data_IF_964860169090
#
_entry.id   IF_964860169090
#
_cell.length_a   1.000
_cell.length_b   1.000
_cell.length_c   1.000
_cell.angle_alpha   90.00
_cell.angle_beta   90.00
_cell.angle_gamma   90.00
#
_symmetry.space_group_name_H-M   'P 1'
#
loop_
_entity.id
_entity.type
_entity.pdbx_description
1 polymer ?
#
# COMPACT_ATOMS: atom_id res chain seq x y z
N UNK A 1 -26.33 58.92 9.94
CA UNK A 1 -26.03 57.43 9.87
C UNK A 1 -25.50 56.93 10.44
N UNK A 2 -25.26 55.98 11.47
CA UNK A 2 -24.61 55.75 12.69
C UNK A 2 -23.27 54.60 11.57
N UNK A 3 -22.36 54.83 12.51
CA UNK A 3 -21.09 54.10 11.24
C UNK A 3 -20.58 53.32 12.58
N UNK A 4 -21.28 51.76 11.37
CA UNK A 4 -20.22 50.68 12.26
C UNK A 4 -18.95 50.67 12.11
N UNK A 5 -18.71 49.92 13.42
CA UNK A 5 -17.21 49.65 13.33
C UNK A 5 -16.48 48.47 12.35
N UNK A 6 -15.51 48.90 11.85
CA UNK A 6 -15.20 47.54 11.22
C UNK A 6 -15.26 46.40 12.23
N UNK A 7 -16.29 44.84 11.70
CA UNK A 7 -16.27 43.75 12.66
C UNK A 7 -14.51 43.32 12.29
N UNK A 8 -14.01 42.92 13.21
CA UNK A 8 -12.61 42.60 13.30
C UNK A 8 -12.75 40.51 12.41
N UNK A 9 -13.24 40.83 11.23
CA UNK A 9 -13.20 39.74 10.72
C UNK A 9 -11.51 39.61 9.93
N UNK A 10 -11.42 38.53 10.80
CA UNK A 10 -10.05 37.80 10.63
C UNK A 10 -9.16 37.75 11.95
N UNK A 11 -9.11 36.63 13.35
CA UNK A 11 -8.57 35.72 13.95
C UNK A 11 -7.63 34.78 12.66
N UNK A 12 -6.74 35.75 11.79
CA UNK A 12 -6.40 35.10 10.76
C UNK A 12 -5.03 34.80 11.19
N UNK A 13 -4.61 33.34 12.06
CA UNK A 13 -3.43 33.38 12.27
C UNK A 13 -2.12 33.74 10.96
N UNK A 14 -1.23 34.66 10.87
CA UNK A 14 -0.47 34.96 10.48
C UNK A 14 0.60 33.35 10.05
N UNK A 15 -0.08 32.79 9.09
CA UNK A 15 1.03 31.95 8.75
C UNK A 15 1.89 32.30 8.09
N UNK A 16 3.38 32.58 8.50
CA UNK A 16 4.52 32.50 8.05
C UNK A 16 4.43 32.00 6.55
N UNK A 17 5.29 32.27 5.45
CA UNK A 17 5.27 31.59 4.21
C UNK A 17 6.28 30.25 4.48
N UNK A 18 6.96 29.96 5.89
CA UNK A 18 7.69 28.73 6.06
C UNK A 18 6.81 27.87 6.20
N UNK A 19 5.64 28.17 7.14
CA UNK A 19 4.60 27.03 7.44
C UNK A 19 3.63 26.89 6.42
N UNK A 20 3.50 27.77 5.56
CA UNK A 20 2.41 27.42 4.56
C UNK A 20 3.11 26.59 3.92
N UNK A 21 4.68 26.02 3.76
CA UNK A 21 5.71 25.62 2.99
C UNK A 21 5.28 23.97 3.50
N UNK A 22 5.94 24.20 4.38
CA UNK A 22 5.48 22.86 5.81
C UNK A 22 4.14 22.25 5.58
N UNK A 23 2.98 23.05 6.00
CA UNK A 23 1.47 22.23 5.56
C UNK A 23 1.34 21.31 4.03
N UNK A 24 2.01 22.34 2.89
CA UNK A 24 2.06 22.04 1.41
C UNK A 24 2.65 20.58 1.91
N UNK A 25 3.22 20.27 2.53
CA UNK A 25 4.55 19.39 2.33
C UNK A 25 4.59 18.12 3.29
N UNK A 26 3.94 18.20 4.13
CA UNK A 26 2.59 17.46 4.85
C UNK A 26 1.58 16.74 4.34
N UNK A 27 0.57 17.48 3.77
CA UNK A 27 -0.37 17.25 2.52
C UNK A 27 0.09 16.67 1.58
N UNK A 28 0.71 16.51 0.69
CA UNK A 28 2.17 15.20 0.00
C UNK A 28 2.37 14.72 0.42
N UNK A 29 2.78 14.08 1.98
CA UNK A 29 3.72 12.92 2.36
C UNK A 29 2.16 12.46 2.84
N UNK A 30 0.61 12.76 2.94
CA UNK A 30 -0.31 12.16 4.05
C UNK A 30 -1.11 11.74 2.80
N UNK A 31 -1.11 12.27 1.67
CA UNK A 31 -1.85 11.41 0.29
C UNK A 31 -0.74 10.48 -0.05
N UNK A 32 0.32 10.66 -0.40
CA UNK A 32 1.19 9.11 -0.66
C UNK A 32 0.76 8.16 0.83
N UNK A 33 0.82 8.19 1.71
CA UNK A 33 1.00 7.01 3.21
C UNK A 33 -0.75 6.60 2.51
N UNK A 34 -1.87 7.76 2.32
CA UNK A 34 -2.87 7.18 1.78
C UNK A 34 -2.69 5.96 0.76
N UNK A 35 -2.40 6.46 0.09
CA UNK A 35 -2.29 5.89 -1.57
C UNK A 35 -1.50 4.47 -1.64
N UNK A 36 0.00 4.30 -0.13
CA UNK A 36 0.59 3.20 -0.33
C UNK A 36 -0.01 2.42 0.33
N UNK A 37 -1.28 2.85 1.79
CA UNK A 37 -1.96 2.02 2.51
C UNK A 37 -2.69 1.22 1.69
N UNK A 38 -3.64 1.91 0.51
CA UNK A 38 -4.53 1.09 -0.37
C UNK A 38 -3.99 0.01 -1.11
N UNK A 39 -2.60 0.58 -1.66
CA UNK A 39 -2.06 -0.53 -2.48
C UNK A 39 -1.86 -1.58 -1.31
N UNK A 40 -0.74 -1.38 -0.25
CA UNK A 40 -0.88 -2.04 0.82
C UNK A 40 -1.92 -3.34 0.91
N UNK A 41 -3.17 -3.15 1.17
CA UNK A 41 -4.36 -3.90 1.09
C UNK A 41 -4.47 -4.44 0.19
N UNK A 42 -4.01 -4.02 -1.17
CA UNK A 42 -4.60 -4.61 -2.32
C UNK A 42 -3.49 -5.76 -2.39
N UNK A 43 -2.49 -5.76 -1.84
CA UNK A 43 -1.50 -6.38 -2.16
C UNK A 43 -1.32 -7.54 -1.13
N UNK A 44 -1.97 -7.27 0.09
CA UNK A 44 -2.05 -8.27 1.55
C UNK A 44 -3.39 -9.62 0.56
N UNK A 45 -4.58 -8.64 0.27
CA UNK A 45 -5.47 -9.65 0.01
C UNK A 45 -5.03 -10.54 -1.31
N UNK A 46 -4.15 -9.52 -2.25
CA UNK A 46 -3.62 -10.91 -3.36
C UNK A 46 -2.64 -11.67 -3.03
N UNK A 47 -1.55 -11.30 -1.78
CA UNK A 47 -1.01 -12.39 -0.88
C UNK A 47 -1.92 -13.53 -0.18
N UNK A 48 -3.15 -13.40 0.58
CA UNK A 48 -3.64 -14.09 1.00
C UNK A 48 -4.50 -15.29 0.28
N UNK A 49 -4.56 -14.59 -0.83
CA UNK A 49 -5.56 -15.41 -2.27
C UNK A 49 -4.51 -16.39 -2.68
N UNK A 50 -2.87 -16.09 -2.48
CA UNK A 50 -1.93 -17.25 -2.92
C UNK A 50 -1.36 -18.05 -1.50
N UNK A 51 -1.85 -17.64 -0.76
CA UNK A 51 -1.38 -18.56 0.65
C UNK A 51 -2.74 -19.30 0.62
N UNK A 52 -3.87 -19.30 0.29
CA UNK A 52 -5.16 -20.01 0.38
C UNK A 52 -4.56 -21.37 -0.63
N UNK A 53 -4.88 -21.01 -1.78
CA UNK A 53 -4.26 -21.56 -3.04
C UNK A 53 -2.94 -22.25 -3.05
N UNK A 54 -1.90 -22.22 -2.05
CA UNK A 54 -0.79 -22.84 -1.59
C UNK A 54 -1.32 -24.06 -0.85
N UNK A 55 -2.46 -23.73 0.58
CA UNK A 55 -2.57 -24.55 1.11
C UNK A 55 -3.91 -25.46 0.35
N UNK A 56 -4.20 -24.89 -0.50
CA UNK A 56 -5.42 -26.13 -1.38
C UNK A 56 -3.97 -27.18 -2.42
N UNK A 57 -2.76 -26.26 -3.05
CA UNK A 57 -2.49 -27.26 -3.87
C UNK A 57 -1.87 -28.24 -3.11
N UNK A 58 -1.04 -28.16 -1.51
CA UNK A 58 -0.51 -29.09 -0.48
C UNK A 58 -1.48 -29.88 -0.24
N UNK A 59 -2.90 -30.26 0.02
CA UNK A 59 -3.72 -31.36 -0.15
C UNK A 59 -3.96 -32.01 -1.54
N UNK A 60 -3.43 -31.60 -2.74
CA UNK A 60 -3.61 -32.20 -3.63
C UNK A 60 -2.58 -33.47 -3.58
N UNK A 61 -3.23 -34.64 -4.27
CA UNK A 61 -2.35 -36.04 -4.29
C UNK A 61 -1.07 -36.20 -5.34
N UNK A 62 -0.01 -36.41 -4.45
CA UNK A 62 1.22 -36.41 -4.74
C UNK A 62 1.75 -37.81 -5.56
N UNK A 63 0.53 -38.82 -5.47
CA UNK A 63 0.43 -40.42 -6.05
C UNK A 63 0.20 -40.25 -6.85
N UNK A 64 -1.07 -39.27 -7.85
CA UNK A 64 -1.89 -39.21 -8.62
C UNK A 64 -1.84 -37.62 -9.01
N UNK A 65 -1.55 -37.19 -9.59
CA UNK A 65 -1.18 -35.94 -9.47
C UNK A 65 -1.46 -35.19 -10.96
N UNK A 66 -2.99 -34.89 -11.15
CA UNK A 66 -3.58 -34.11 -11.82
C UNK A 66 -2.91 -32.59 -12.76
N UNK A 67 -2.86 -32.47 -13.81
CA UNK A 67 -2.51 -31.20 -14.49
C UNK A 67 -3.34 -29.99 -13.35
N UNK A 68 -2.71 -28.72 -13.32
CA UNK A 68 -3.17 -28.00 -12.63
C UNK A 68 -3.60 -26.49 -13.52
N UNK A 69 -4.81 -26.09 -13.21
CA UNK A 69 -5.06 -24.82 -14.80
C UNK A 69 -4.56 -23.60 -14.26
N UNK A 70 -3.18 -23.38 -14.24
CA UNK A 70 -2.28 -22.05 -13.64
C UNK A 70 -2.76 -20.83 -14.70
N UNK A 71 -2.92 -19.74 -14.02
CA UNK A 71 -3.48 -18.50 -14.66
C UNK A 71 -1.91 -17.45 -14.60
N UNK A 72 -1.31 -17.12 -15.40
CA UNK A 72 -0.18 -16.41 -15.59
C UNK A 72 -0.67 -15.22 -16.57
N UNK A 73 -0.79 -13.80 -15.90
CA UNK A 73 -1.38 -13.07 -16.87
C UNK A 73 -2.95 -13.06 -16.88
N UNK A 74 -2.55 -12.67 -18.50
CA UNK A 74 -4.54 -13.19 -18.80
C UNK A 74 -4.53 -14.80 -19.51
N UNK A 75 -3.54 -15.55 -19.30
CA UNK A 75 -3.49 -16.30 -20.08
C UNK A 75 -3.42 -17.70 -19.24
N UNK A 76 -3.89 -19.05 -19.37
CA UNK A 76 -3.96 -20.27 -18.74
C UNK A 76 -3.19 -21.18 -19.11
N UNK A 77 -2.58 -22.08 -18.49
CA UNK A 77 -1.87 -22.84 -18.90
C UNK A 77 -1.97 -24.15 -17.90
N UNK A 78 -1.64 -25.65 -18.49
CA UNK A 78 -1.42 -26.91 -17.64
C UNK A 78 -0.44 -26.95 -16.86
N UNK A 79 0.07 -26.46 -15.66
CA UNK A 79 1.04 -27.42 -15.39
C UNK A 79 1.30 -28.50 -14.25
N UNK A 80 2.37 -29.27 -14.29
CA UNK A 80 2.38 -29.89 -13.60
C UNK A 80 2.24 -29.88 -11.80
N UNK A 81 2.13 -30.82 -10.67
CA UNK A 81 1.39 -30.09 -9.49
C UNK A 81 2.99 -29.56 -8.88
N UNK A 82 4.21 -30.08 -8.98
CA UNK A 82 5.28 -29.47 -8.94
C UNK A 82 5.72 -27.83 -9.45
N UNK A 83 5.17 -27.97 -10.98
CA UNK A 83 5.61 -26.41 -11.31
C UNK A 83 5.01 -25.95 -11.03
N UNK A 84 3.47 -25.73 -10.85
CA UNK A 84 2.61 -25.36 -10.37
C UNK A 84 3.43 -24.67 -8.70
N UNK A 85 3.36 -25.56 -7.80
CA UNK A 85 3.70 -25.29 -6.33
C UNK A 85 5.47 -24.17 -6.63
N UNK A 86 5.88 -24.65 -7.81
CA UNK A 86 7.21 -24.06 -7.67
C UNK A 86 7.13 -22.37 -7.65
N UNK A 87 6.34 -22.13 -9.33
CA UNK A 87 5.61 -20.86 -9.82
C UNK A 87 5.04 -20.32 -8.27
N UNK A 88 3.81 -20.96 -7.57
CA UNK A 88 3.39 -20.49 -6.70
C UNK A 88 4.48 -19.47 -5.51
N UNK A 89 5.25 -20.34 -5.17
CA UNK A 89 5.89 -20.19 -3.96
C UNK A 89 7.03 -18.86 -4.65
N UNK A 90 7.42 -18.59 -5.95
CA UNK A 90 8.21 -17.68 -6.52
C UNK A 90 7.74 -16.37 -6.60
N UNK A 91 5.94 -16.93 -6.87
CA UNK A 91 5.10 -15.50 -6.72
C UNK A 91 4.75 -15.00 -5.42
N UNK A 92 4.58 -15.79 -4.25
CA UNK A 92 4.56 -15.47 -2.94
C UNK A 92 5.65 -14.20 -2.12
N UNK A 93 7.06 -15.19 -2.98
CA UNK A 93 8.35 -14.03 -2.64
C UNK A 93 8.19 -12.91 -2.86
N UNK A 94 7.50 -12.78 -4.36
CA UNK A 94 7.78 -11.23 -5.01
C UNK A 94 6.56 -10.45 -4.45
N UNK A 95 5.70 -11.17 -3.80
CA UNK A 95 4.25 -9.96 -3.15
C UNK A 95 4.99 -9.68 -1.36
N UNK A 96 5.62 -10.55 -0.99
CA UNK A 96 6.31 -10.08 0.64
C UNK A 96 7.26 -9.61 -0.15
N UNK A 97 8.25 -9.53 -1.18
CA UNK A 97 9.22 -7.69 -1.01
C UNK A 97 8.35 -7.17 -1.31
N UNK A 98 7.62 -6.97 -2.18
CA UNK A 98 6.42 -5.78 -2.38
C UNK A 98 6.16 -5.35 -1.36
N UNK A 99 5.28 -5.77 -0.79
CA UNK A 99 4.91 -5.38 0.84
C UNK A 99 6.00 -4.53 1.38
N UNK A 100 6.91 -5.48 2.01
CA UNK A 100 8.30 -5.31 3.03
C UNK A 100 8.60 -4.27 2.37
N UNK A 101 8.60 -3.43 1.20
CA UNK A 101 9.26 -2.58 0.02
C UNK A 101 8.08 -1.15 0.29
N UNK A 102 6.95 -1.32 0.49
CA UNK A 102 5.37 -0.53 0.44
C UNK A 102 5.60 -0.37 2.04
N UNK A 103 5.80 -1.14 3.05
CA UNK A 103 5.67 -0.95 4.83
C UNK A 103 6.95 0.34 4.53
N UNK A 104 8.18 -0.45 3.76
CA UNK A 104 9.05 0.92 3.97
C UNK A 104 8.49 2.07 3.78
N UNK A 105 8.28 2.46 2.60
CA UNK A 105 7.93 3.65 2.32
C UNK A 105 6.72 4.23 2.79
N UNK A 106 6.10 3.51 3.49
CA UNK A 106 4.83 4.45 4.28
C UNK A 106 5.20 4.46 5.65
N UNK A 107 6.71 3.72 6.36
CA UNK A 107 7.33 4.06 7.59
C UNK A 107 8.40 5.49 7.17
N UNK A 108 8.71 5.63 6.51
CA UNK A 108 9.69 7.00 5.81
C UNK A 108 8.69 7.83 5.66
N UNK A 109 7.45 8.01 4.98
CA UNK A 109 6.38 8.99 4.75
C UNK A 109 5.97 9.48 6.10
N UNK A 110 5.48 8.04 7.04
CA UNK A 110 5.24 8.41 8.50
C UNK A 110 6.61 9.17 9.42
N UNK A 111 7.34 9.16 9.62
CA UNK A 111 8.62 9.62 9.94
C UNK A 111 8.78 11.29 9.65
N UNK A 112 8.48 11.76 8.12
CA UNK A 112 9.05 12.85 7.55
C UNK A 112 7.53 12.96 8.00
N UNK A 113 6.45 13.16 8.33
CA UNK A 113 5.20 13.65 8.76
C UNK A 113 5.33 14.22 9.82
N UNK A 114 5.93 13.25 10.75
CA UNK A 114 5.97 13.37 12.31
C UNK A 114 7.21 14.85 12.32
N UNK A 115 8.15 14.73 11.40
CA UNK A 115 9.01 15.80 11.85
C UNK A 115 8.67 16.77 11.61
N UNK A 116 7.49 16.99 10.20
CA UNK A 116 7.02 18.44 10.11
C UNK A 116 6.17 19.17 11.12
N UNK A 117 5.20 17.80 11.88
CA UNK A 117 4.36 18.10 12.76
C UNK A 117 5.28 18.84 14.14
N UNK A 118 6.27 18.40 14.26
CA UNK A 118 7.30 19.57 15.12
C UNK A 118 7.82 20.62 14.82
N UNK A 119 7.91 20.95 13.84
CA UNK A 119 8.11 22.41 13.11
C UNK A 119 7.07 22.99 12.64
N UNK A 120 6.06 22.63 13.11
CA UNK A 120 4.45 23.40 12.56
C UNK A 120 4.16 23.79 14.37
#
# INVERSE_FOLDING_TARGET
MSLLPPEDEGDGVEVAWEDQQRINTFSKLNNRLSDIQDLLKVKNEEKEYYDDLSTELELADEDNPQPVLYKIGEAFFYLPLRDARRQLNGDLKKYEKEIEGLESKARECENGMKELKVLL
#
